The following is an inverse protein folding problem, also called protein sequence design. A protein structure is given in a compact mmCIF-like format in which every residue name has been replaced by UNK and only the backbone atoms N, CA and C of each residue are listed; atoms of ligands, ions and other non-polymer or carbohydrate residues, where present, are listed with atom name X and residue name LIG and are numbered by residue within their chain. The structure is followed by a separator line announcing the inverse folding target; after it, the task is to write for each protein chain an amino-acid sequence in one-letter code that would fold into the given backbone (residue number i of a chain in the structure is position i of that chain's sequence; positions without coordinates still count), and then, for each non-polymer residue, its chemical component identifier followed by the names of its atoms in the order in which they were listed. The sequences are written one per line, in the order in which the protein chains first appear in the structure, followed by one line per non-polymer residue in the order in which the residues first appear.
data_IF_093846757977
#
_entry.id   IF_093846757977
#
_cell.length_a   1.000
_cell.length_b   1.000
_cell.length_c   1.000
_cell.angle_alpha   90.00
_cell.angle_beta   90.00
_cell.angle_gamma   90.00
#
_symmetry.space_group_name_H-M   'P 1'
#
loop_
_entity.id
_entity.type
_entity.pdbx_description
1 polymer ?
#
# COMPACT_ATOMS: atom_id res chain seq x y z
N UNK A 1 -25.06 16.11 -8.40
CA UNK A 1 -23.81 15.82 -9.10
C UNK A 1 -22.37 15.07 -8.42
N UNK A 2 -22.53 13.71 -8.93
CA UNK A 2 -21.55 12.44 -7.74
C UNK A 2 -19.93 13.23 -8.88
N UNK A 3 -19.94 14.05 -9.86
CA UNK A 3 -18.71 14.13 -10.37
C UNK A 3 -17.85 15.06 -9.63
N UNK A 4 -18.40 15.85 -8.81
CA UNK A 4 -17.71 17.14 -8.31
C UNK A 4 -17.00 16.99 -6.85
N UNK A 5 -17.48 15.59 -6.59
CA UNK A 5 -16.91 14.86 -5.47
C UNK A 5 -15.50 13.98 -5.28
N UNK A 6 -15.15 14.02 -6.63
CA UNK A 6 -14.21 12.99 -7.10
C UNK A 6 -12.94 13.56 -7.18
N UNK A 7 -12.04 13.55 -6.34
CA UNK A 7 -10.63 14.37 -6.58
C UNK A 7 -9.75 13.78 -7.80
N UNK A 8 -10.37 12.60 -8.20
CA UNK A 8 -9.25 12.17 -9.11
C UNK A 8 -9.72 11.57 -10.54
N UNK A 9 -8.86 12.76 -11.47
CA UNK A 9 -9.70 12.71 -12.91
C UNK A 9 -9.73 11.57 -13.68
N UNK A 10 -9.07 10.51 -13.52
CA UNK A 10 -9.33 8.88 -13.92
C UNK A 10 -10.73 8.43 -13.47
N UNK A 11 -10.78 8.28 -12.00
CA UNK A 11 -11.90 7.56 -11.93
C UNK A 11 -13.02 9.03 -12.07
N UNK A 12 -13.27 9.65 -12.16
CA UNK A 12 -14.45 10.42 -12.78
C UNK A 12 -14.99 10.15 -13.99
N UNK A 13 -13.27 9.90 -15.14
CA UNK A 13 -13.89 9.33 -16.13
C UNK A 13 -14.92 7.94 -16.18
N UNK A 14 -13.84 6.98 -15.49
CA UNK A 14 -14.79 5.42 -14.79
C UNK A 14 -16.37 6.00 -14.29
N UNK A 15 -16.08 7.00 -13.70
CA UNK A 15 -17.99 6.48 -12.81
C UNK A 15 -18.68 6.93 -13.68
N UNK A 16 -18.47 7.95 -15.00
CA UNK A 16 -19.05 8.86 -15.76
C UNK A 16 -19.39 7.36 -16.99
N UNK A 17 -18.37 6.45 -17.28
CA UNK A 17 -18.94 5.48 -18.11
C UNK A 17 -20.04 4.61 -17.72
N UNK A 18 -19.14 4.53 -16.13
CA UNK A 18 -20.53 3.40 -15.69
C UNK A 18 -21.62 4.05 -15.83
N UNK A 19 -21.72 5.35 -15.68
CA UNK A 19 -23.35 5.75 -15.77
C UNK A 19 -23.90 5.76 -16.81
N UNK A 20 -22.78 5.83 -17.85
CA UNK A 20 -23.45 5.65 -19.19
C UNK A 20 -23.72 4.52 -19.80
N UNK A 21 -23.08 3.14 -19.19
CA UNK A 21 -23.59 1.72 -19.34
C UNK A 21 -24.61 1.20 -18.51
N UNK A 22 -25.25 2.49 -17.24
CA UNK A 22 -26.54 1.63 -16.91
C UNK A 22 -27.42 2.57 -17.60
N UNK A 23 -27.12 3.90 -18.03
CA UNK A 23 -28.18 4.00 -18.96
C UNK A 23 -28.68 3.81 -20.10
N UNK A 24 -27.64 3.61 -21.16
CA UNK A 24 -27.62 2.10 -21.66
C UNK A 24 -28.73 0.87 -21.83
N UNK A 25 -28.73 0.85 -20.20
CA UNK A 25 -29.37 -0.60 -19.89
C UNK A 25 -28.69 -1.62 -19.29
N UNK A 26 -27.58 -1.57 -19.03
CA UNK A 26 -27.11 -2.65 -18.86
C UNK A 26 -26.88 -2.43 -17.18
N UNK A 27 -27.43 -3.74 -16.15
CA UNK A 27 -27.15 -3.78 -14.79
C UNK A 27 -25.98 -3.20 -14.26
N UNK A 28 -26.06 -2.54 -12.97
CA UNK A 28 -24.86 -2.37 -12.13
C UNK A 28 -23.64 -3.00 -12.09
N UNK A 29 -24.42 -4.28 -11.96
CA UNK A 29 -22.97 -5.61 -11.98
C UNK A 29 -22.16 -5.50 -12.70
N UNK A 30 -23.16 -5.28 -13.86
CA UNK A 30 -22.09 -5.18 -15.29
C UNK A 30 -21.41 -4.11 -15.46
N UNK A 31 -21.82 -3.13 -15.60
CA UNK A 31 -21.20 -2.13 -15.75
C UNK A 31 -19.82 -1.99 -14.52
N UNK A 32 -19.89 -2.08 -13.73
CA UNK A 32 -18.40 -2.32 -12.33
C UNK A 32 -17.38 -3.91 -13.41
N UNK A 33 -18.32 -4.67 -13.76
CA UNK A 33 -17.15 -5.55 -14.37
C UNK A 33 -16.45 -4.97 -15.92
N UNK A 34 -16.84 -3.98 -16.14
CA UNK A 34 -16.00 -3.18 -17.39
C UNK A 34 -14.32 -2.90 -16.64
N UNK A 35 -14.41 -2.18 -15.35
CA UNK A 35 -13.16 -1.60 -14.44
C UNK A 35 -12.93 -2.79 -13.47
N UNK A 36 -12.27 -4.18 -13.87
CA UNK A 36 -12.08 -5.13 -12.99
C UNK A 36 -10.70 -5.28 -11.83
N UNK A 37 -9.95 -3.84 -12.64
CA UNK A 37 -8.57 -3.66 -11.94
C UNK A 37 -9.29 -2.14 -10.38
N UNK A 38 -10.67 -2.20 -10.43
CA UNK A 38 -10.98 -1.06 -9.69
C UNK A 38 -11.95 -1.85 -8.86
N UNK A 39 -13.27 -2.52 -9.43
CA UNK A 39 -13.86 -3.29 -9.04
C UNK A 39 -13.94 -4.77 -8.95
N UNK A 40 -13.06 -5.47 -8.25
CA UNK A 40 -12.74 -7.04 -7.91
C UNK A 40 -13.90 -7.64 -8.16
N UNK A 41 -13.97 -8.94 -8.40
CA UNK A 41 -14.94 -9.88 -8.76
C UNK A 41 -15.88 -10.19 -7.61
N UNK A 42 -15.24 -9.99 -6.66
CA UNK A 42 -16.02 -10.61 -4.94
C UNK A 42 -17.25 -8.88 -4.91
N UNK A 43 -16.82 -8.21 -5.44
CA UNK A 43 -17.49 -7.00 -5.70
C UNK A 43 -18.64 -6.87 -6.07
N UNK A 44 -17.94 -7.31 -7.47
CA UNK A 44 -19.15 -7.31 -8.18
C UNK A 44 -19.82 -8.12 -8.62
N UNK A 45 -19.35 -9.19 -8.09
CA UNK A 45 -20.56 -10.73 -7.24
C UNK A 45 -21.70 -9.97 -6.68
N UNK A 46 -21.24 -9.87 -5.51
CA UNK A 46 -22.06 -9.27 -3.70
C UNK A 46 -23.20 -8.19 -5.25
N UNK A 47 -23.12 -7.27 -5.53
CA UNK A 47 -23.57 -6.00 -6.40
C UNK A 47 -24.88 -7.23 -6.83
N UNK A 48 -24.54 -7.96 -7.89
CA UNK A 48 -25.00 -9.14 -8.63
C UNK A 48 -26.37 -9.58 -8.14
N UNK A 49 -25.34 -10.38 -6.66
CA UNK A 49 -26.95 -10.49 -5.66
C UNK A 49 -27.78 -9.77 -5.10
N UNK A 50 -27.27 -8.69 -5.03
CA UNK A 50 -28.02 -7.65 -4.24
C UNK A 50 -29.27 -6.91 -5.27
N UNK A 51 -28.62 -6.79 -6.52
CA UNK A 51 -29.60 -6.75 -7.86
C UNK A 51 -30.59 -7.60 -8.31
N UNK A 52 -29.89 -8.94 -8.07
CA UNK A 52 -31.36 -10.03 -8.52
C UNK A 52 -32.24 -10.43 -7.40
N UNK A 53 -31.76 -9.94 -5.57
CA UNK A 53 -32.46 -9.72 -4.64
C UNK A 53 -33.37 -8.87 -4.18
N UNK A 54 -32.99 -7.74 -4.99
CA UNK A 54 -33.69 -6.11 -4.78
C UNK A 54 -33.17 -5.47 -3.14
N UNK A 55 -31.96 -5.98 -2.85
CA UNK A 55 -31.34 -5.45 -1.57
C UNK A 55 -29.89 -4.88 -2.14
N UNK A 56 -29.64 -4.24 -2.82
CA UNK A 56 -28.41 -3.49 -3.42
C UNK A 56 -28.12 -2.26 -2.45
N UNK A 57 -29.39 -1.90 -1.46
CA UNK A 57 -28.85 -0.75 -0.67
C UNK A 57 -28.24 -1.74 0.35
N UNK A 58 -28.75 -2.40 0.94
CA UNK A 58 -28.24 -3.57 2.15
C UNK A 58 -26.64 -3.70 1.43
N UNK A 59 -26.16 -4.60 0.34
CA UNK A 59 -25.00 -4.49 -0.13
C UNK A 59 -23.69 -3.90 -0.06
N UNK A 60 -24.69 -2.28 -0.60
CA UNK A 60 -23.72 -1.42 -0.98
C UNK A 60 -23.51 -0.90 0.78
N UNK A 61 -24.19 -0.89 1.75
CA UNK A 61 -24.09 -0.91 2.74
C UNK A 61 -22.99 -1.94 3.68
N UNK A 62 -23.04 -2.83 3.79
CA UNK A 62 -22.12 -4.04 3.88
C UNK A 62 -20.72 -4.33 3.13
N UNK A 63 -20.85 -3.54 1.77
CA UNK A 63 -19.57 -2.96 0.79
C UNK A 63 -18.92 -2.10 1.36
N UNK A 64 -19.18 -1.08 2.08
CA UNK A 64 -19.03 -0.13 2.31
C UNK A 64 -18.26 -0.42 3.91
N UNK A 65 -19.24 -1.15 4.45
CA UNK A 65 -18.51 -1.94 5.87
C UNK A 65 -16.84 -2.45 5.96
N UNK A 66 -17.11 -3.12 4.83
CA UNK A 66 -15.70 -4.08 4.26
C UNK A 66 -14.67 -3.28 3.98
N UNK A 67 -15.06 -2.08 2.89
CA UNK A 67 -13.97 -1.13 2.91
C UNK A 67 -13.34 -0.56 3.73
N UNK A 68 -13.74 0.21 4.71
CA UNK A 68 -13.31 0.81 6.01
C UNK A 68 -12.61 0.06 7.03
N UNK A 69 -13.17 -1.70 7.07
CA UNK A 69 -12.38 -2.23 7.92
C UNK A 69 -10.92 -2.54 7.30
N UNK A 70 -11.18 -2.88 5.85
CA UNK A 70 -9.76 -2.91 4.92
C UNK A 70 -8.96 -2.03 5.23
N UNK A 71 -9.53 -0.21 5.10
CA UNK A 71 -8.42 0.79 5.41
C UNK A 71 -7.91 0.82 7.10
N UNK A 72 -9.22 0.19 8.09
CA UNK A 72 -8.01 0.22 9.05
C UNK A 72 -7.22 -0.67 9.11
N UNK A 73 -7.33 -2.19 8.50
CA UNK A 73 -6.34 -3.04 8.80
C UNK A 73 -5.33 -2.51 8.39
N UNK A 74 -5.20 -1.81 7.34
CA UNK A 74 -3.86 -1.16 6.25
C UNK A 74 -3.34 0.08 6.78
N UNK A 75 -4.16 0.88 7.40
CA UNK A 75 -3.87 1.57 8.41
C UNK A 75 -3.09 1.34 9.42
N UNK A 76 -3.31 0.58 10.43
CA UNK A 76 -3.12 -0.16 11.11
C UNK A 76 -1.71 -1.39 10.42
N UNK A 77 -1.74 -1.94 10.03
CA UNK A 77 -0.25 -2.59 9.53
C UNK A 77 1.10 -1.60 8.86
N UNK A 78 0.37 -0.55 8.30
CA UNK A 78 1.29 0.78 8.11
C UNK A 78 1.84 1.23 9.52
N UNK A 79 0.94 1.71 10.43
CA UNK A 79 1.14 1.91 12.02
C UNK A 79 2.45 0.83 12.32
N UNK A 80 2.04 -0.27 12.77
CA UNK A 80 2.93 -1.05 13.46
C UNK A 80 4.52 -1.28 12.45
N UNK A 81 4.26 -1.33 11.55
CA UNK A 81 5.61 -1.40 10.42
C UNK A 81 6.79 -0.15 10.68
N UNK A 82 6.24 0.99 11.02
CA UNK A 82 6.70 2.71 11.38
C UNK A 82 7.83 2.20 12.32
N UNK A 83 7.29 2.04 13.49
CA UNK A 83 8.88 1.68 14.27
C UNK A 83 9.59 0.90 14.03
N UNK A 84 9.51 -1.07 13.59
CA UNK A 84 10.80 -1.19 13.31
C UNK A 84 11.53 -1.05 12.23
N UNK A 85 10.73 -0.26 11.15
CA UNK A 85 11.66 0.18 10.30
C UNK A 85 12.48 1.06 10.32
N UNK A 86 12.25 2.38 11.39
CA UNK A 86 13.01 3.31 11.99
C UNK A 86 14.17 3.07 12.66
N UNK A 87 13.83 1.84 13.29
CA UNK A 87 14.81 1.21 14.75
C UNK A 87 15.86 0.12 13.73
N UNK A 88 15.73 0.06 12.14
CA UNK A 88 16.48 -0.59 11.47
C UNK A 88 17.22 0.04 10.89
N UNK A 89 16.47 0.84 10.17
CA UNK A 89 17.44 1.82 9.73
C UNK A 89 18.45 2.84 10.29
N UNK A 90 18.46 3.14 11.98
CA UNK A 90 18.99 3.61 12.51
C UNK A 90 20.50 2.68 12.95
N UNK A 91 19.77 1.45 13.30
CA UNK A 91 21.20 0.77 13.89
C UNK A 91 21.69 0.13 12.59
N UNK A 92 21.23 -0.09 11.64
CA UNK A 92 21.46 -0.46 10.42
C UNK A 92 22.94 0.44 10.00
N UNK A 93 22.33 1.77 9.77
CA UNK A 93 23.51 2.54 9.60
C UNK A 93 24.20 3.11 10.31
N UNK A 94 23.92 2.70 11.75
CA UNK A 94 25.44 2.75 12.85
C UNK A 94 26.09 1.32 12.23
N UNK A 95 26.05 0.77 12.12
CA UNK A 95 26.76 -0.79 11.70
C UNK A 95 27.32 -0.29 10.41
N UNK A 96 26.51 0.01 9.40
CA UNK A 96 27.43 0.41 7.69
C UNK A 96 28.09 1.71 8.50
N UNK A 97 28.01 2.14 8.93
CA UNK A 97 29.33 3.88 9.56
C UNK A 97 30.17 3.21 10.34
N UNK A 98 29.83 2.17 11.41
CA UNK A 98 31.12 1.33 12.19
C UNK A 98 32.19 0.75 11.08
N UNK A 99 31.83 -0.31 9.90
CA UNK A 99 32.10 -1.20 9.05
C UNK A 99 33.10 -0.05 8.31
N UNK A 100 32.50 1.65 7.33
CA UNK A 100 32.66 2.14 6.44
C UNK A 100 33.99 2.90 7.57
N UNK A 101 33.89 3.47 8.48
CA UNK A 101 35.02 4.15 9.08
C UNK A 101 35.93 3.90 10.13
N UNK A 102 35.20 3.49 11.14
CA UNK A 102 35.42 2.57 12.33
C UNK A 102 36.61 1.70 11.87
N UNK A 103 36.01 0.28 11.80
CA UNK A 103 36.84 -0.20 11.25
C UNK A 103 38.03 -0.45 10.77
N UNK A 104 38.27 0.59 9.61
CA UNK A 104 39.51 0.78 9.00
C UNK A 104 40.57 1.80 9.58
N UNK A 105 39.76 2.82 9.98
CA UNK A 105 40.80 3.57 11.29
C UNK A 105 41.45 2.67 12.03
N UNK A 106 40.52 1.94 13.25
CA UNK A 106 41.23 0.80 13.98
C UNK A 106 41.83 -0.03 13.06
N UNK A 107 41.76 -0.51 12.02
CA UNK A 107 42.73 -1.72 11.52
C UNK A 107 44.26 -0.62 10.65
N UNK A 108 43.93 0.54 10.51
CA UNK A 108 45.03 1.60 10.37
C UNK A 108 45.85 1.70 11.74
N UNK A 109 45.59 2.01 13.06
CA UNK A 109 45.59 2.24 13.90
C UNK A 109 46.77 1.07 14.80
N UNK A 110 46.28 -0.51 14.14
CA UNK A 110 46.59 -1.34 14.61
C UNK A 110 47.84 -2.09 13.37
N UNK A 111 47.92 -2.05 12.28
CA UNK A 111 48.96 -1.37 11.79
C UNK A 111 50.15 -0.92 11.55
N UNK A 112 50.10 -0.03 12.12
CA UNK A 112 50.86 1.57 13.05
C UNK A 112 51.51 0.64 13.53
N UNK A 113 51.23 0.52 15.10
CA UNK A 113 51.52 -0.43 16.09
C UNK A 113 52.03 -1.37 16.15
N UNK A 114 51.87 -2.27 14.91
CA UNK A 114 52.21 -3.37 14.53
C UNK A 114 53.68 -3.39 13.60
N UNK A 115 53.82 -2.46 13.37
CA UNK A 115 55.22 -2.06 12.86
C UNK A 115 55.96 -1.13 13.63
N UNK A 116 55.20 -0.79 14.97
CA UNK A 116 56.53 -0.18 15.98
C UNK A 116 57.28 -1.49 16.88
N UNK A 117 56.90 -2.80 16.61
CA UNK A 117 57.72 -3.73 16.78
C UNK A 117 59.03 -3.59 15.60
N UNK A 118 60.38 -3.57 15.90
CA UNK A 118 61.19 -2.97 15.04
C UNK A 118 61.88 -4.45 15.39
N UNK A 119 62.36 -4.81 13.69
CA UNK A 119 63.04 -6.00 13.71
C UNK A 119 64.15 -5.41 14.12
N UNK A 120 64.35 -5.76 15.77
CA UNK A 120 65.35 -5.41 16.43
C UNK A 120 66.29 -6.96 16.19
N UNK A 121 67.42 -6.64 15.79
CA UNK A 121 68.54 -7.79 15.27
C UNK A 121 68.30 -9.07 16.37
#
# INVERSE_FOLDING_TARGET
DIGSTIDDPSFRDVVAEIVEAIEGGSTFSEALQLFPGIFGNVYTSMVKVGEESGRLVAVLHDLTGMLRWQDEMIAYAKRVMVYPAIVLAVVGGVVVFLMMYLVPQLTSFLNTMGTELPAHT
#
